data_IF_724648617077
#
_entry.id   IF_724648617077
#
_cell.length_a   1.000
_cell.length_b   1.000
_cell.length_c   1.000
_cell.angle_alpha   90.00
_cell.angle_beta   90.00
_cell.angle_gamma   90.00
#
_symmetry.space_group_name_H-M   'P 1'
#
loop_
_entity.id
_entity.type
_entity.pdbx_description
1 polymer ?
#
# COMPACT_ATOMS: atom_id res chain seq x y z
N UNK A 1 19.91 -30.57 24.48
CA UNK A 1 19.21 -31.52 23.68
C UNK A 1 17.78 -30.78 23.92
N UNK A 2 17.37 -28.96 23.35
CA UNK A 2 16.70 -28.15 23.09
C UNK A 2 16.17 -28.24 21.83
N UNK A 3 15.15 -28.67 21.23
CA UNK A 3 14.39 -28.21 20.03
C UNK A 3 14.01 -27.17 20.18
N UNK A 4 14.14 -26.65 18.78
CA UNK A 4 13.64 -25.28 18.17
C UNK A 4 12.46 -25.25 18.03
N UNK A 5 11.76 -24.13 18.39
CA UNK A 5 10.04 -24.37 18.05
C UNK A 5 10.28 -23.76 16.79
N UNK A 6 9.49 -24.79 15.72
CA UNK A 6 8.85 -24.11 14.48
C UNK A 6 8.00 -23.41 14.88
N UNK A 7 8.24 -22.52 14.41
CA UNK A 7 6.98 -20.83 14.31
C UNK A 7 6.26 -21.40 13.26
N UNK A 8 4.87 -21.65 13.48
CA UNK A 8 3.49 -21.83 12.62
C UNK A 8 3.47 -20.82 11.89
N UNK A 9 3.97 -20.69 10.65
CA UNK A 9 2.91 -19.88 10.14
C UNK A 9 1.78 -19.56 9.97
N UNK A 10 1.05 -18.64 10.72
CA UNK A 10 -0.57 -18.47 10.74
C UNK A 10 -1.21 -18.22 9.39
N UNK A 11 -1.65 -19.12 8.04
CA UNK A 11 -2.53 -19.07 7.66
C UNK A 11 -3.73 -18.34 8.08
N UNK A 12 -4.48 -17.54 8.87
CA UNK A 12 -5.67 -17.40 9.40
C UNK A 12 -6.17 -16.49 8.09
N UNK A 13 -5.75 -15.35 7.69
CA UNK A 13 -5.63 -14.28 6.52
C UNK A 13 -5.66 -14.88 4.82
N UNK A 14 -6.15 -16.06 4.98
CA UNK A 14 -6.10 -16.28 3.30
C UNK A 14 -7.47 -16.03 2.46
N UNK A 15 -8.78 -16.11 3.69
CA UNK A 15 -9.94 -15.62 3.17
C UNK A 15 -10.16 -14.64 2.97
N UNK A 16 -9.70 -13.33 3.40
CA UNK A 16 -9.90 -11.66 2.87
C UNK A 16 -9.31 -11.70 1.34
N UNK A 17 -7.81 -12.43 1.04
CA UNK A 17 -7.12 -12.32 -0.41
C UNK A 17 -7.88 -13.26 -1.39
N UNK A 18 -8.11 -14.64 -1.45
CA UNK A 18 -8.96 -14.63 -2.69
C UNK A 18 -10.14 -13.62 -3.57
N UNK A 19 -11.04 -12.89 -2.39
CA UNK A 19 -11.73 -11.76 -2.73
C UNK A 19 -11.25 -10.71 -3.41
N UNK A 20 -10.03 -10.18 -3.20
CA UNK A 20 -9.23 -9.32 -3.96
C UNK A 20 -9.26 -10.07 -5.42
N UNK A 21 -7.77 -10.98 -4.91
CA UNK A 21 -7.32 -11.42 -6.95
C UNK A 21 -8.27 -12.16 -7.24
N UNK A 22 -9.58 -12.47 -7.07
CA UNK A 22 -10.78 -12.75 -7.99
C UNK A 22 -11.17 -12.12 -8.41
N UNK A 23 -11.19 -10.77 -7.71
CA UNK A 23 -12.03 -9.89 -8.37
C UNK A 23 -11.51 -9.07 -9.41
N UNK A 24 -9.68 -8.86 -9.24
CA UNK A 24 -9.25 -8.68 -10.31
C UNK A 24 -8.97 -9.55 -11.40
N UNK A 25 -8.66 -11.02 -11.57
CA UNK A 25 -8.63 -11.89 -12.35
C UNK A 25 -10.07 -12.49 -12.96
N UNK A 26 -11.57 -12.00 -12.29
CA UNK A 26 -12.88 -11.68 -12.86
C UNK A 26 -13.08 -10.47 -13.81
N UNK A 27 -12.82 -9.17 -13.26
CA UNK A 27 -12.85 -7.82 -14.30
C UNK A 27 -11.65 -8.54 -15.52
N UNK A 28 -10.56 -8.71 -15.40
CA UNK A 28 -9.82 -9.17 -16.37
C UNK A 28 -10.18 -9.84 -17.37
N UNK A 29 -10.93 -10.97 -17.04
CA UNK A 29 -11.22 -11.72 -18.15
C UNK A 29 -12.62 -11.43 -18.87
N UNK A 30 -13.42 -10.81 -17.51
CA UNK A 30 -14.58 -10.10 -18.33
C UNK A 30 -14.32 -9.12 -19.36
N UNK A 31 -13.25 -8.12 -19.40
CA UNK A 31 -12.60 -7.59 -20.70
C UNK A 31 -12.18 -8.30 -21.57
N UNK A 32 -11.79 -9.73 -20.99
CA UNK A 32 -10.88 -10.23 -22.20
C UNK A 32 -12.29 -11.14 -23.12
N UNK A 33 -13.03 -11.38 -22.45
CA UNK A 33 -13.92 -12.12 -23.19
C UNK A 33 -14.81 -11.35 -23.84
N UNK A 34 -15.00 -9.72 -23.61
CA UNK A 34 -15.72 -8.59 -24.55
C UNK A 34 -14.81 -8.74 -25.51
N UNK A 35 -13.71 -8.45 -25.58
CA UNK A 35 -12.82 -8.41 -26.79
C UNK A 35 -12.26 -9.01 -27.94
N UNK A 36 -12.49 -10.10 -27.50
CA UNK A 36 -12.60 -11.58 -28.20
C UNK A 36 -14.04 -11.99 -28.95
N UNK A 37 -15.08 -11.30 -28.00
CA UNK A 37 -16.90 -11.29 -28.34
C UNK A 37 -16.51 -10.23 -29.89
N UNK A 38 -15.81 -8.99 -29.29
CA UNK A 38 -16.06 -7.78 -30.67
C UNK A 38 -15.34 -8.26 -31.66
N UNK A 39 -14.10 -8.85 -31.68
CA UNK A 39 -13.39 -9.39 -32.56
C UNK A 39 -13.98 -10.42 -33.31
N UNK A 40 -14.66 -11.44 -32.29
CA UNK A 40 -15.40 -12.28 -32.98
C UNK A 40 -16.67 -11.86 -34.48
N UNK A 41 -17.91 -11.25 -33.76
CA UNK A 41 -18.81 -10.21 -34.06
C UNK A 41 -18.14 -9.09 -35.55
N UNK A 42 -16.96 -8.51 -35.48
CA UNK A 42 -16.54 -7.48 -36.56
C UNK A 42 -15.89 -9.02 -37.51
N UNK A 43 -15.23 -9.69 -37.29
CA UNK A 43 -15.10 -10.52 -38.00
C UNK A 43 -16.16 -11.17 -38.81
N UNK A 44 -16.58 -11.78 -38.21
CA UNK A 44 -17.64 -13.05 -38.50
C UNK A 44 -18.78 -12.27 -38.98
N UNK A 45 -19.76 -11.41 -38.50
CA UNK A 45 -20.96 -10.69 -38.94
C UNK A 45 -20.77 -10.50 -40.65
N UNK A 46 -20.10 -9.94 -41.17
CA UNK A 46 -19.89 -9.63 -42.43
C UNK A 46 -19.92 -10.81 -43.40
N UNK A 47 -19.16 -12.00 -43.11
CA UNK A 47 -19.31 -13.35 -43.55
C UNK A 47 -20.75 -13.91 -43.47
N UNK A 48 -21.52 -13.69 -42.26
CA UNK A 48 -22.30 -14.64 -42.26
C UNK A 48 -23.46 -13.78 -43.31
N UNK A 49 -23.33 -11.88 -42.94
CA UNK A 49 -24.82 -11.42 -43.65
C UNK A 49 -24.37 -11.49 -45.30
N UNK A 50 -23.25 -11.96 -45.75
CA UNK A 50 -22.94 -12.13 -46.87
C UNK A 50 -23.66 -13.35 -47.57
N UNK A 51 -23.36 -14.69 -46.96
CA UNK A 51 -23.82 -15.65 -46.61
C UNK A 51 -24.97 -16.04 -46.48
N UNK A 52 -26.15 -15.53 -46.25
CA UNK A 52 -27.27 -15.83 -45.97
C UNK A 52 -28.14 -14.68 -46.98
N UNK A 53 -27.27 -13.48 -46.98
CA UNK A 53 -28.29 -12.59 -47.82
C UNK A 53 -27.42 -12.01 -48.94
N UNK A 54 -26.73 -12.60 -49.63
CA UNK A 54 -25.88 -12.08 -50.29
C UNK A 54 -26.08 -12.51 -52.02
N UNK A 55 -26.33 -11.60 -52.78
CA UNK A 55 -27.49 -11.39 -54.11
C UNK A 55 -26.34 -12.25 -55.11
N UNK A 56 -26.98 -13.39 -54.96
CA UNK A 56 -26.15 -14.44 -56.31
C UNK A 56 -25.77 -15.23 -55.33
N UNK A 57 -26.23 -16.83 -56.37
CA UNK A 57 -25.20 -18.33 -55.52
C UNK A 57 -23.64 -18.09 -54.94
N UNK A 58 -23.21 -18.01 -56.14
CA UNK A 58 -21.26 -17.24 -56.17
C UNK A 58 -21.28 -16.26 -54.82
N UNK A 59 -21.47 -15.64 -54.80
CA UNK A 59 -21.36 -14.15 -53.48
C UNK A 59 -21.77 -15.07 -51.77
N UNK A 60 -22.77 -16.06 -51.93
CA UNK A 60 -23.32 -16.90 -50.96
C UNK A 60 -22.28 -17.77 -50.70
N UNK A 61 -21.46 -18.27 -51.79
CA UNK A 61 -20.54 -20.02 -51.52
C UNK A 61 -19.39 -18.54 -51.28
N UNK A 62 -18.95 -18.19 -52.14
CA UNK A 62 -17.33 -17.23 -51.61
C UNK A 62 -17.57 -17.40 -50.19
N UNK A 63 -18.50 -16.86 -49.32
CA UNK A 63 -18.91 -15.93 -48.37
C UNK A 63 -18.64 -17.24 -47.04
N UNK A 64 -19.48 -18.47 -47.79
CA UNK A 64 -19.76 -19.51 -46.96
C UNK A 64 -17.99 -20.04 -46.57
N UNK A 65 -17.01 -20.27 -47.80
CA UNK A 65 -15.80 -21.21 -47.84
C UNK A 65 -15.04 -20.02 -46.73
N UNK A 66 -14.97 -18.63 -47.15
CA UNK A 66 -14.37 -17.56 -45.99
C UNK A 66 -14.74 -17.26 -44.62
N UNK A 67 -15.71 -17.78 -44.29
CA UNK A 67 -16.52 -18.24 -43.06
C UNK A 67 -15.87 -19.27 -42.48
N UNK A 68 -15.60 -20.76 -42.95
CA UNK A 68 -15.24 -21.56 -42.38
C UNK A 68 -13.81 -21.63 -42.41
N UNK A 69 -13.06 -20.56 -43.62
CA UNK A 69 -11.65 -20.85 -43.77
C UNK A 69 -10.90 -19.78 -42.02
N UNK A 70 -11.65 -18.72 -42.09
CA UNK A 70 -11.81 -17.73 -40.90
C UNK A 70 -11.80 -18.30 -39.49
N UNK A 71 -13.15 -19.40 -39.43
CA UNK A 71 -13.38 -20.10 -38.33
C UNK A 71 -12.53 -20.90 -37.90
N UNK A 72 -12.29 -21.15 -38.67
CA UNK A 72 -11.05 -22.71 -38.80
C UNK A 72 -9.40 -22.07 -38.02
N UNK A 73 -8.93 -20.72 -38.73
CA UNK A 73 -7.81 -20.20 -37.85
C UNK A 73 -8.43 -19.33 -36.94
N UNK A 74 -9.43 -18.55 -36.68
CA UNK A 74 -9.90 -18.15 -35.52
C UNK A 74 -10.52 -18.40 -34.00
N UNK A 75 -10.86 -19.44 -34.26
CA UNK A 75 -11.28 -20.09 -32.90
C UNK A 75 -10.33 -20.80 -32.22
N UNK A 76 -9.23 -21.51 -32.76
CA UNK A 76 -8.11 -21.76 -31.74
C UNK A 76 -6.84 -20.57 -31.44
N UNK A 77 -6.85 -19.46 -32.28
CA UNK A 77 -6.21 -18.76 -31.95
C UNK A 77 -6.70 -18.02 -30.81
N UNK A 78 -8.39 -17.57 -30.61
CA UNK A 78 -8.99 -16.86 -29.34
C UNK A 78 -8.64 -17.71 -28.67
N UNK A 79 -8.96 -18.93 -28.85
CA UNK A 79 -8.90 -20.10 -27.15
C UNK A 79 -7.40 -20.04 -26.75
N UNK A 80 -6.45 -19.66 -27.42
CA UNK A 80 -5.10 -19.78 -27.44
C UNK A 80 -4.43 -18.36 -26.87
N UNK A 81 -5.32 -17.41 -27.02
CA UNK A 81 -4.70 -15.61 -26.62
C UNK A 81 -5.51 -16.05 -25.40
N UNK A 82 -6.64 -16.13 -25.14
CA UNK A 82 -7.50 -16.43 -23.95
C UNK A 82 -6.75 -17.22 -22.85
N UNK A 83 -6.17 -18.32 -23.23
CA UNK A 83 -5.12 -19.15 -22.05
C UNK A 83 -4.05 -18.47 -21.69
N UNK A 84 -3.28 -17.82 -22.83
CA UNK A 84 -2.00 -17.05 -22.13
C UNK A 84 -2.16 -15.55 -21.90
N UNK A 85 -3.83 -15.44 -22.05
CA UNK A 85 -3.86 -13.68 -21.06
C UNK A 85 -4.42 -14.47 -19.62
N UNK A 86 -4.82 -15.21 -19.72
CA UNK A 86 -5.87 -15.66 -18.00
C UNK A 86 -4.13 -16.42 -17.36
N UNK A 87 -3.47 -16.87 -18.21
CA UNK A 87 -2.08 -17.06 -17.24
C UNK A 87 -1.35 -16.01 -16.67
N UNK A 88 -1.19 -15.03 -17.87
CA UNK A 88 -0.29 -13.88 -17.73
C UNK A 88 -1.12 -12.82 -16.48
N UNK A 89 -2.86 -13.28 -16.20
CA UNK A 89 -3.27 -12.07 -15.28
C UNK A 89 -2.80 -13.20 -13.73
N UNK A 90 -3.51 -14.28 -13.50
CA UNK A 90 -2.55 -15.26 -12.66
C UNK A 90 -1.67 -14.57 -11.86
N UNK A 91 -0.48 -14.82 -13.14
CA UNK A 91 0.96 -14.11 -12.28
C UNK A 91 1.33 -12.51 -12.24
N UNK A 92 0.58 -11.93 -12.85
CA UNK A 92 0.49 -10.62 -12.44
C UNK A 92 0.06 -10.14 -10.99
N UNK A 93 -1.29 -10.67 -10.92
CA UNK A 93 -2.08 -10.43 -10.04
C UNK A 93 -1.44 -10.95 -8.50
N UNK A 94 -0.76 -12.24 -8.69
CA UNK A 94 -0.20 -12.53 -7.40
C UNK A 94 1.30 -11.99 -7.20
N UNK A 95 1.87 -11.46 -8.12
CA UNK A 95 2.88 -10.29 -7.64
C UNK A 95 2.55 -8.90 -7.22
N UNK A 96 1.52 -8.69 -6.89
CA UNK A 96 1.26 -7.46 -6.23
C UNK A 96 0.13 -7.52 -5.29
N UNK A 97 -0.57 -8.47 -4.88
CA UNK A 97 -1.59 -9.13 -4.12
C UNK A 97 -1.24 -9.28 -2.56
N UNK A 98 0.48 -10.20 -2.77
CA UNK A 98 1.24 -10.42 -1.98
C UNK A 98 1.86 -9.26 -1.36
N UNK A 99 2.22 -8.40 -2.12
CA UNK A 99 2.85 -7.61 -1.02
C UNK A 99 2.07 -6.38 -0.72
N UNK A 100 1.00 -6.42 -1.58
CA UNK A 100 -0.12 -5.17 -0.46
C UNK A 100 -0.93 -6.26 0.54
N UNK A 101 -0.58 -7.47 0.85
CA UNK A 101 -1.27 -8.20 2.14
C UNK A 101 0.27 -8.00 3.14
N UNK A 102 1.63 -7.78 2.90
CA UNK A 102 2.46 -7.82 3.37
C UNK A 102 2.40 -6.38 4.51
N UNK A 103 1.75 -5.14 3.26
CA UNK A 103 1.70 -3.97 3.87
C UNK A 103 0.66 -3.79 4.83
N UNK A 104 -0.62 -4.54 4.41
CA UNK A 104 -1.34 -4.40 5.32
C UNK A 104 -0.83 -4.89 7.06
N UNK A 105 -0.28 -6.18 6.73
CA UNK A 105 -0.48 -6.78 8.37
C UNK A 105 1.07 -5.91 9.05
N UNK A 106 1.66 -5.19 7.87
CA UNK A 106 2.75 -4.18 8.81
C UNK A 106 2.24 -2.84 9.33
N UNK A 107 1.18 -2.44 8.50
CA UNK A 107 0.70 -1.16 8.90
C UNK A 107 -0.52 -1.35 10.45
N UNK A 108 -1.24 -2.58 10.60
CA UNK A 108 -1.51 -3.51 11.84
C UNK A 108 -1.05 -3.23 13.15
N UNK A 109 0.54 -4.05 13.00
CA UNK A 109 1.56 -3.71 13.75
C UNK A 109 1.96 -2.06 13.71
N UNK A 110 2.06 -1.82 12.98
CA UNK A 110 2.61 -0.05 13.15
C UNK A 110 1.84 0.51 14.63
N UNK A 111 0.32 0.18 13.99
CA UNK A 111 -1.21 0.75 14.21
C UNK A 111 -1.18 0.10 15.94
N UNK A 112 -1.00 -0.97 16.18
CA UNK A 112 -0.56 -1.42 17.43
C UNK A 112 0.67 -0.90 18.28
N UNK A 113 1.59 -0.50 17.87
CA UNK A 113 3.14 0.30 18.35
C UNK A 113 3.88 -0.42 18.10
N UNK A 114 3.75 -1.87 17.56
CA UNK A 114 5.05 -2.54 17.03
C UNK A 114 6.43 -2.03 15.97
N UNK A 115 7.02 -1.07 15.88
CA UNK A 115 7.66 -0.68 15.38
C UNK A 115 8.74 -1.68 14.31
N UNK A 116 8.84 -3.24 15.08
CA UNK A 116 9.91 -4.19 14.83
C UNK A 116 9.72 -4.67 13.24
N UNK A 117 8.52 -4.56 12.91
CA UNK A 117 8.92 -5.67 11.73
C UNK A 117 8.73 -4.34 10.64
N UNK A 118 9.59 -5.31 9.56
CA UNK A 118 10.11 -4.53 8.34
C UNK A 118 9.28 -4.85 7.43
N UNK A 119 8.47 -4.52 6.23
CA UNK A 119 8.42 -5.14 4.69
C UNK A 119 9.65 -5.88 4.15
N UNK A 120 9.69 -7.25 3.42
CA UNK A 120 10.46 -7.73 2.55
C UNK A 120 9.39 -8.52 1.44
N UNK A 121 9.81 -7.99 0.68
CA UNK A 121 8.91 -8.25 -0.97
C UNK A 121 9.99 -9.28 -1.44
N UNK A 122 9.40 -10.44 -2.15
CA UNK A 122 10.04 -10.94 -3.22
C UNK A 122 11.37 -10.40 -4.35
N UNK A 123 12.57 -10.41 -4.92
CA UNK A 123 12.63 -9.61 -5.77
C UNK A 123 11.79 -9.44 -7.23
N UNK A 124 11.11 -10.24 -7.70
CA UNK A 124 9.83 -10.02 -9.06
C UNK A 124 8.87 -9.29 -8.49
N UNK A 125 8.42 -9.07 -7.09
CA UNK A 125 7.33 -8.14 -6.67
C UNK A 125 6.99 -6.84 -7.29
N UNK A 126 5.74 -6.47 -7.89
CA UNK A 126 5.64 -5.44 -8.46
C UNK A 126 6.25 -3.77 -7.53
N UNK A 127 5.61 -4.25 -6.13
CA UNK A 127 5.94 -2.97 -5.03
C UNK A 127 6.65 -2.56 -4.18
N UNK A 128 8.23 -2.88 -4.85
CA UNK A 128 9.83 -2.96 -4.24
C UNK A 128 10.10 -1.27 -4.04
N UNK A 129 9.46 -0.77 -4.56
CA UNK A 129 9.85 0.85 -4.20
C UNK A 129 9.38 1.55 -3.33
N UNK A 130 8.12 0.84 -2.83
CA UNK A 130 6.80 0.92 -2.07
C UNK A 130 7.31 0.40 -0.69
N UNK A 131 7.97 -0.63 -1.01
CA UNK A 131 8.34 -1.38 0.14
C UNK A 131 9.57 -0.64 0.40
N UNK A 132 10.42 -0.29 0.25
CA UNK A 132 11.64 0.46 0.42
C UNK A 132 11.26 2.25 1.32
N UNK A 133 10.18 2.79 0.73
CA UNK A 133 9.86 3.56 1.44
C UNK A 133 8.73 3.40 2.63
N UNK A 134 8.16 2.51 2.71
CA UNK A 134 7.48 2.27 3.81
C UNK A 134 8.27 2.07 5.10
N UNK A 135 9.53 1.22 4.42
CA UNK A 135 10.55 0.70 5.51
C UNK A 135 11.51 2.10 5.89
N UNK A 136 11.81 2.59 5.36
CA UNK A 136 12.67 4.14 5.44
C UNK A 136 11.66 5.11 6.66
N UNK A 137 9.86 5.31 5.83
CA UNK A 137 9.25 5.63 6.92
C UNK A 137 9.59 5.14 8.60
N UNK A 138 9.38 3.51 8.60
CA UNK A 138 9.13 2.76 9.91
C UNK A 138 10.78 3.07 10.67
N UNK A 139 11.78 3.12 9.66
CA UNK A 139 13.56 3.83 9.85
C UNK A 139 13.13 5.30 10.69
N UNK A 140 12.83 6.04 10.09
CA UNK A 140 12.57 7.33 10.56
C UNK A 140 11.47 7.75 12.11
N UNK A 141 10.32 6.74 11.52
CA UNK A 141 9.65 6.98 13.18
C UNK A 141 10.41 6.07 14.50
N UNK A 142 10.66 4.94 14.19
CA UNK A 142 11.56 4.39 15.44
C UNK A 142 13.11 5.16 15.67
N UNK A 143 13.97 5.65 15.33
CA UNK A 143 14.73 6.59 15.69
C UNK A 143 14.24 7.73 16.08
N UNK A 144 12.89 8.38 15.63
CA UNK A 144 12.13 9.59 16.59
C UNK A 144 12.18 8.56 17.51
N UNK A 145 11.35 7.40 18.01
CA UNK A 145 10.03 7.13 19.34
C UNK A 145 12.12 7.16 20.31
N UNK A 146 12.60 5.96 19.59
CA UNK A 146 13.92 5.94 20.68
C UNK A 146 14.52 7.27 21.31
N UNK A 147 14.41 8.44 20.04
CA UNK A 147 15.42 9.79 20.87
C UNK A 147 14.48 10.31 22.01
N UNK A 148 12.60 10.33 21.69
CA UNK A 148 11.58 10.92 22.64
C UNK A 148 12.20 9.92 24.23
N UNK A 149 11.95 8.21 23.69
CA UNK A 149 12.31 7.51 24.79
C UNK A 149 13.99 8.52 25.49
N UNK A 150 15.06 8.27 24.92
CA UNK A 150 15.94 8.78 25.77
C UNK A 150 15.55 9.89 26.32
N UNK A 151 15.19 11.43 25.94
CA UNK A 151 14.94 12.51 26.34
C UNK A 151 13.66 12.19 27.26
N UNK A 152 13.03 11.48 27.35
CA UNK A 152 12.21 11.26 28.25
C UNK A 152 12.75 10.29 29.61
N UNK A 153 13.87 9.61 29.93
CA UNK A 153 14.50 8.85 30.56
C UNK A 153 15.12 10.04 31.15
N UNK A 154 16.11 10.84 30.29
CA UNK A 154 16.69 11.52 31.40
C UNK A 154 16.13 12.44 31.84
N UNK A 155 14.96 13.33 31.72
CA UNK A 155 14.29 14.08 32.40
C UNK A 155 13.78 13.44 33.54
N UNK A 156 13.27 11.95 33.16
CA UNK A 156 13.09 11.30 34.81
C UNK A 156 14.10 11.37 35.82
N UNK A 157 15.34 10.96 35.35
CA UNK A 157 16.40 10.79 36.09
C UNK A 157 17.10 11.57 36.88
N UNK A 158 16.67 13.03 35.90
CA UNK A 158 16.74 14.48 36.21
C UNK A 158 16.54 14.88 37.19
N UNK A 159 14.86 14.27 37.28
CA UNK A 159 13.75 14.73 38.55
C UNK A 159 14.00 13.71 39.75
N UNK A 160 14.42 12.08 39.31
CA UNK A 160 14.58 11.54 40.47
C UNK A 160 15.91 11.71 41.40
N UNK A 161 17.03 12.92 40.75
CA UNK A 161 18.28 13.07 41.42
C UNK A 161 17.94 14.21 41.85
N UNK A 162 16.89 15.23 41.62
CA UNK A 162 16.42 16.71 42.32
C UNK A 162 15.92 16.31 43.59
N UNK A 163 14.90 14.81 43.57
CA UNK A 163 13.86 14.78 44.22
C UNK A 163 14.72 13.97 45.63
N UNK A 164 15.74 12.68 45.32
CA UNK A 164 16.61 12.15 46.07
C UNK A 164 17.74 13.57 47.01
N UNK A 165 18.10 14.30 46.30
CA UNK A 165 18.98 15.50 46.92
C UNK A 165 18.30 16.69 47.75
N UNK A 166 16.96 16.50 47.33
CA UNK A 166 15.94 17.20 47.97
C UNK A 166 16.35 17.81 49.01
N UNK A 167 17.02 17.08 50.40
CA UNK A 167 16.96 17.43 51.69
C UNK A 167 18.23 18.04 52.11
N UNK A 168 19.51 17.59 50.80
CA UNK A 168 20.67 18.42 50.89
C UNK A 168 21.04 19.65 49.71
N UNK A 169 19.50 19.84 49.10
CA UNK A 169 19.52 21.39 48.61
C UNK A 169 19.17 22.29 49.46
N UNK A 170 19.98 22.43 50.53
CA UNK A 170 19.93 23.46 51.31
C UNK A 170 19.88 25.44 51.14
N UNK A 171 20.78 25.13 49.64
CA UNK A 171 21.10 26.51 49.11
C UNK A 171 20.20 26.73 48.27
N UNK A 172 19.45 27.98 48.11
CA UNK A 172 18.73 28.01 47.02
C UNK A 172 19.30 27.88 45.39
N UNK A 173 20.85 28.50 45.13
CA UNK A 173 21.83 28.18 44.03
C UNK A 173 21.48 27.15 43.88
N UNK A 174 21.71 26.10 44.14
CA UNK A 174 21.72 24.39 44.03
C UNK A 174 20.46 24.02 43.76
N UNK A 175 19.45 24.13 44.12
CA UNK A 175 17.65 24.25 43.61
C UNK A 175 17.74 24.78 42.32
N UNK A 176 18.29 26.48 41.96
CA UNK A 176 17.66 26.88 40.80
C UNK A 176 18.66 26.32 39.61
N UNK A 177 20.31 25.47 40.05
CA UNK A 177 20.97 24.97 38.69
C UNK A 177 19.92 23.81 38.75
N UNK A 178 19.48 22.81 39.64
CA UNK A 178 18.47 21.77 38.83
C UNK A 178 17.48 22.28 38.53
N UNK A 179 16.82 22.92 38.43
CA UNK A 179 15.57 23.30 37.51
C UNK A 179 15.64 23.89 36.51
N UNK A 180 16.94 24.47 36.45
CA UNK A 180 17.51 25.05 34.79
C UNK A 180 17.80 24.20 34.30
N UNK A 181 18.60 22.94 34.46
CA UNK A 181 18.73 21.48 33.81
C UNK A 181 17.16 20.69 33.68
N UNK A 182 16.65 20.56 34.55
CA UNK A 182 15.02 20.29 34.56
C UNK A 182 14.79 20.98 32.89
N UNK A 183 14.48 22.43 33.06
CA UNK A 183 13.74 23.07 32.40
C UNK A 183 14.61 22.71 30.61
N UNK A 184 15.89 22.65 30.39
CA UNK A 184 16.88 22.54 29.55
C UNK A 184 16.05 21.03 28.53
N UNK A 185 16.45 20.25 29.62
CA UNK A 185 15.63 18.66 29.14
C UNK A 185 14.18 18.54 28.62
N UNK A 186 13.38 19.25 29.75
CA UNK A 186 12.22 19.83 29.11
C UNK A 186 11.77 20.22 27.36
N UNK A 187 12.74 21.60 27.51
CA UNK A 187 12.67 22.43 25.85
C UNK A 187 13.01 21.12 24.86
N UNK A 188 14.49 20.47 25.18
CA UNK A 188 14.96 19.40 24.13
C UNK A 188 13.60 18.38 24.09
N UNK A 189 13.19 17.89 25.17
CA UNK A 189 11.95 17.03 24.46
C UNK A 189 11.02 17.89 23.51
N UNK A 190 10.82 19.36 23.85
CA UNK A 190 9.67 20.34 23.14
C UNK A 190 10.41 20.28 21.79
N UNK A 191 11.25 20.52 22.06
CA UNK A 191 12.12 20.91 19.93
C UNK A 191 11.63 19.40 19.17
N UNK A 192 12.13 18.29 20.06
CA UNK A 192 12.22 17.19 19.59
C UNK A 192 10.40 16.79 18.70
N UNK A 193 9.48 16.99 19.80
CA UNK A 193 8.00 17.05 19.72
C UNK A 193 7.45 17.84 18.26
N UNK A 194 8.34 19.09 18.31
CA UNK A 194 7.95 19.95 16.89
C UNK A 194 8.06 19.90 15.70
N UNK A 195 8.96 18.69 15.43
CA UNK A 195 9.07 18.05 14.34
C UNK A 195 7.39 17.36 13.75
N UNK A 196 6.63 17.17 14.61
CA UNK A 196 5.50 16.31 14.37
C UNK A 196 4.59 17.38 14.04
N UNK A 197 3.92 17.88 12.81
CA UNK A 197 2.66 18.50 12.83
C UNK A 197 1.42 17.74 13.43
N UNK A 198 0.94 17.65 14.35
CA UNK A 198 -0.28 17.17 15.07
C UNK A 198 -1.48 18.34 14.60
N UNK A 199 -2.47 17.81 14.10
CA UNK A 199 -3.27 18.70 13.70
C UNK A 199 -4.00 20.06 15.11
N UNK A 200 -3.98 20.04 16.31
CA UNK A 200 -4.48 20.38 17.45
C UNK A 200 -2.93 21.75 16.91
N UNK A 201 -2.34 21.42 16.59
CA UNK A 201 -1.14 23.28 15.87
C UNK A 201 -1.84 23.63 15.32
N UNK A 202 -2.78 23.22 14.03
CA UNK A 202 -3.43 24.13 13.04
C UNK A 202 -4.59 24.78 13.44
N UNK A 203 -4.81 24.63 14.65
CA UNK A 203 -6.32 25.46 14.97
C UNK A 203 -6.34 26.93 15.44
N UNK A 204 -5.18 27.21 15.25
CA UNK A 204 -4.74 28.76 16.17
C UNK A 204 -4.74 29.74 14.35
N UNK A 205 -4.67 28.98 13.04
CA UNK A 205 -4.12 30.02 11.79
C UNK A 205 -5.45 29.83 10.89
N UNK A 206 -6.43 30.63 11.67
CA UNK A 206 -7.77 31.04 11.18
C UNK A 206 -8.20 32.57 11.85
N UNK A 207 -7.57 32.96 11.48
CA UNK A 207 -8.21 34.71 11.64
C UNK A 207 -7.39 35.66 10.90
N UNK A 208 -6.68 35.56 9.59
CA UNK A 208 -6.61 36.62 9.17
C UNK A 208 -6.82 36.44 7.28
N UNK A 209 -8.25 36.46 6.83
CA UNK A 209 -8.70 36.19 5.58
C UNK A 209 -9.99 36.57 5.51
N UNK A 210 -10.11 37.90 6.09
CA UNK A 210 -11.17 38.59 5.74
C UNK A 210 -11.09 40.02 5.95
N UNK A 211 -9.97 40.70 4.92
CA UNK A 211 -9.65 41.67 4.72
C UNK A 211 -9.55 42.09 3.41
N UNK A 212 -9.47 42.34 1.99
CA UNK A 212 -9.08 43.38 1.22
C UNK A 212 -9.71 42.70 -0.07
N UNK A 213 -10.82 43.32 -0.86
CA UNK A 213 -11.29 44.97 -1.00
C UNK A 213 -12.38 44.47 -1.88
N UNK A 214 -13.60 45.64 -1.26
CA UNK A 214 -14.36 46.53 -2.08
C UNK A 214 -13.81 47.59 -2.81
N UNK A 215 -13.36 47.71 -3.59
CA UNK A 215 -13.85 49.30 -4.29
C UNK A 215 -13.42 49.13 -5.66
N UNK A 216 -14.51 49.58 -6.36
CA UNK A 216 -14.83 49.97 -7.67
C UNK A 216 -14.86 48.74 -8.58
#
# INVERSE_FOLDING_TARGET
MTMTARKRRSYVNLTLNADLQFRMVAYGLIYMMVAILLTAVGTLAPLIYNMFFGIGLKVQYEAAQAFLAVTKGLMPALLCLLILYAVHLLFVTHRIVGPLMNFTQTFLKLAAGDFTRKVRLRRHDYLQKESEQINTMIDRLTAFLSRLRTDHRQLVTVLEDLITKARDLDTQEKVRSALDILKREAVDMEESLSAFRIPSDAGEDKTNDGQRDVRT
#
